data_IF_995306596962
#
_entry.id   IF_995306596962
#
_cell.length_a   1.000
_cell.length_b   1.000
_cell.length_c   1.000
_cell.angle_alpha   90.00
_cell.angle_beta   90.00
_cell.angle_gamma   90.00
#
_symmetry.space_group_name_H-M   'P 1'
#
loop_
_entity.id
_entity.type
_entity.pdbx_description
1 polymer ?
#
# COMPACT_ATOMS: atom_id res chain seq x y z
N UNK A 1 -12.72 19.76 5.08
CA UNK A 1 -11.66 20.77 5.99
C UNK A 1 -11.91 20.45 7.13
N UNK A 2 -13.35 20.89 7.47
CA UNK A 2 -13.42 21.10 9.43
C UNK A 2 -13.36 19.84 10.30
N UNK A 3 -13.37 18.53 9.89
CA UNK A 3 -13.31 17.49 10.97
C UNK A 3 -11.82 17.28 11.45
N UNK A 4 -10.54 17.15 10.79
CA UNK A 4 -9.64 17.17 11.15
C UNK A 4 -8.97 18.52 11.81
N UNK A 5 -9.21 19.58 11.92
CA UNK A 5 -8.80 20.68 12.68
C UNK A 5 -9.30 20.68 14.11
N UNK A 6 -9.77 19.75 14.79
CA UNK A 6 -10.61 19.89 15.69
C UNK A 6 -10.32 19.50 17.58
N UNK A 7 -9.15 19.03 16.95
CA UNK A 7 -8.30 18.04 17.72
C UNK A 7 -7.08 19.10 18.64
N UNK A 8 -6.64 19.94 17.92
CA UNK A 8 -5.89 20.62 18.46
C UNK A 8 -5.35 21.08 19.62
N UNK A 9 -7.04 21.94 20.49
CA UNK A 9 -6.98 22.83 21.37
C UNK A 9 -6.91 22.29 22.50
N UNK A 10 -6.78 21.59 23.19
CA UNK A 10 -6.84 21.39 24.44
C UNK A 10 -5.34 20.95 25.03
N UNK A 11 -3.98 20.34 24.67
CA UNK A 11 -2.88 19.77 25.89
C UNK A 11 -1.99 20.97 25.16
N UNK A 12 -1.19 21.13 26.44
CA UNK A 12 0.11 22.35 26.59
C UNK A 12 1.45 21.45 26.32
N UNK A 13 2.34 22.23 26.00
CA UNK A 13 3.38 21.42 25.62
C UNK A 13 3.49 20.61 24.43
N UNK A 14 3.46 21.09 23.23
CA UNK A 14 3.75 20.55 21.78
C UNK A 14 5.49 20.06 21.72
N UNK A 15 5.87 19.16 21.61
CA UNK A 15 7.01 18.74 21.66
C UNK A 15 7.34 18.58 19.99
N UNK A 16 8.72 18.48 19.55
CA UNK A 16 9.52 18.41 18.08
C UNK A 16 8.59 17.25 17.33
N UNK A 17 8.40 16.30 17.81
CA UNK A 17 7.94 14.53 17.68
C UNK A 17 6.78 15.12 17.14
N UNK A 18 5.77 15.90 17.99
CA UNK A 18 4.41 15.63 17.75
C UNK A 18 3.93 16.87 16.64
N UNK A 19 5.00 18.16 16.23
CA UNK A 19 4.79 18.94 15.50
C UNK A 19 4.88 18.45 13.97
N UNK A 20 6.03 17.20 13.94
CA UNK A 20 6.63 16.11 12.72
C UNK A 20 5.22 15.37 12.66
N UNK A 21 4.64 14.40 13.29
CA UNK A 21 3.54 13.73 13.46
C UNK A 21 2.46 14.35 13.18
N UNK A 22 2.21 15.54 13.84
CA UNK A 22 1.06 16.80 13.25
C UNK A 22 1.19 16.84 11.49
N UNK A 23 1.99 17.28 11.20
CA UNK A 23 2.53 18.08 9.96
C UNK A 23 2.24 16.88 8.83
N UNK A 24 2.74 15.83 9.16
CA UNK A 24 2.75 14.58 8.04
C UNK A 24 1.08 13.97 8.24
N UNK A 25 0.74 14.34 9.31
CA UNK A 25 -0.92 13.93 8.99
C UNK A 25 -1.66 14.14 8.46
N UNK A 26 -1.66 15.94 8.36
CA UNK A 26 -2.19 17.03 8.02
C UNK A 26 -2.11 16.80 6.23
N UNK A 27 -0.22 16.27 6.23
CA UNK A 27 -0.22 16.28 4.38
C UNK A 27 -0.36 15.28 3.53
N UNK A 28 -1.10 14.09 4.95
CA UNK A 28 -1.11 13.02 4.28
C UNK A 28 -2.87 13.04 4.17
N UNK A 29 -3.71 13.38 5.08
CA UNK A 29 -5.14 13.71 5.05
C UNK A 29 -5.21 14.83 3.51
N UNK A 30 -4.99 15.65 3.64
CA UNK A 30 -4.46 16.25 2.09
C UNK A 30 -4.34 15.82 0.96
N UNK A 31 -3.99 15.03 1.04
CA UNK A 31 -3.39 14.08 -0.24
C UNK A 31 -4.93 12.62 -0.62
N UNK A 32 -5.25 12.22 0.60
CA UNK A 32 -6.19 11.07 0.50
C UNK A 32 -7.76 12.26 0.28
N UNK A 33 -8.06 13.53 0.90
CA UNK A 33 -9.23 14.25 0.64
C UNK A 33 -8.91 14.77 -0.84
N UNK A 34 -7.69 14.94 -1.87
CA UNK A 34 -7.78 15.24 -3.22
C UNK A 34 -7.92 14.13 -4.38
N UNK A 35 -7.82 12.58 -3.85
CA UNK A 35 -8.32 11.90 -4.80
C UNK A 35 -8.96 12.07 -5.35
N UNK A 36 -9.22 11.95 -7.16
CA UNK A 36 -10.74 12.25 -7.66
C UNK A 36 -11.89 11.67 -7.46
N UNK A 37 -13.00 11.98 -6.88
CA UNK A 37 -14.01 11.16 -7.11
C UNK A 37 -14.25 9.85 -8.19
N UNK A 38 -14.00 10.21 -9.48
CA UNK A 38 -14.27 9.18 -9.97
C UNK A 38 -13.48 8.09 -10.21
N UNK A 39 -11.92 8.10 -9.20
CA UNK A 39 -10.93 7.24 -9.45
C UNK A 39 -11.77 5.69 -8.68
N UNK A 40 -10.87 4.83 -9.25
CA UNK A 40 -10.99 3.68 -8.42
C UNK A 40 -11.01 3.35 -7.48
N UNK A 41 -9.65 4.35 -6.91
CA UNK A 41 -9.01 4.02 -5.51
C UNK A 41 -9.74 5.16 -4.81
N UNK A 42 -10.28 5.57 -4.94
CA UNK A 42 -11.18 6.78 -3.85
C UNK A 42 -11.57 6.07 -2.88
N UNK A 43 -11.51 4.79 -2.62
CA UNK A 43 -12.58 4.10 -1.71
C UNK A 43 -11.55 3.04 -1.26
N UNK A 44 -10.41 2.70 -1.82
CA UNK A 44 -9.47 1.42 -1.68
C UNK A 44 -8.99 2.49 -0.59
N UNK A 45 -7.83 3.68 -1.51
CA UNK A 45 -7.00 4.06 -0.59
C UNK A 45 -7.52 4.45 0.78
N UNK A 46 -7.52 4.55 1.73
CA UNK A 46 -8.23 5.30 2.64
C UNK A 46 -7.13 5.47 3.77
N UNK A 47 -7.27 6.57 4.53
CA UNK A 47 -5.85 6.73 5.78
C UNK A 47 -5.88 5.48 6.63
N UNK A 48 -7.15 5.71 6.95
CA UNK A 48 -7.39 4.35 7.85
C UNK A 48 -6.91 2.86 7.33
N UNK A 49 -6.74 2.90 6.12
CA UNK A 49 -6.17 1.31 5.74
C UNK A 49 -4.45 1.58 6.09
N UNK A 50 -4.08 2.71 4.93
CA UNK A 50 -2.45 3.37 5.85
C UNK A 50 -2.16 3.08 7.07
N UNK A 51 -2.96 3.31 8.05
CA UNK A 51 -2.67 3.46 9.30
C UNK A 51 -2.13 2.46 9.94
N UNK A 52 -3.62 1.62 9.42
CA UNK A 52 -3.33 0.23 9.78
C UNK A 52 -2.32 -0.88 9.34
N UNK A 53 -2.18 -0.57 8.10
CA UNK A 53 -0.91 -1.18 7.28
C UNK A 53 0.91 -0.55 8.22
N UNK A 54 0.92 0.33 8.76
CA UNK A 54 2.07 1.01 9.14
C UNK A 54 1.93 0.55 10.73
N UNK A 55 0.89 0.64 11.59
CA UNK A 55 1.53 -0.18 12.42
C UNK A 55 1.64 -2.37 12.56
N UNK A 56 1.80 -2.33 11.35
CA UNK A 56 2.02 -3.66 11.35
C UNK A 56 3.62 -3.82 10.86
N UNK A 57 4.19 -2.91 10.89
CA UNK A 57 5.39 -2.11 10.51
C UNK A 57 6.38 -1.13 11.54
N UNK A 58 6.45 -1.84 12.47
CA UNK A 58 6.49 -1.04 13.78
C UNK A 58 8.48 -0.53 13.09
N UNK A 59 9.31 -0.86 12.24
CA UNK A 59 10.79 -0.15 12.20
C UNK A 59 10.32 0.80 11.32
N UNK A 60 9.23 0.49 10.23
CA UNK A 60 9.29 1.22 8.68
C UNK A 60 8.79 2.69 9.11
N UNK A 61 9.85 3.86 9.19
CA UNK A 61 9.56 5.17 9.34
C UNK A 61 10.18 5.42 10.82
N UNK A 62 10.40 4.17 11.40
CA UNK A 62 10.88 4.94 12.71
C UNK A 62 12.56 4.73 12.88
N UNK A 63 13.24 3.81 12.15
CA UNK A 63 15.06 3.19 12.01
C UNK A 63 15.60 4.65 11.29
N UNK A 64 16.31 5.15 11.85
CA UNK A 64 17.42 6.03 11.96
C UNK A 64 16.53 7.40 10.90
N UNK A 65 15.58 7.70 11.64
CA UNK A 65 15.37 9.32 10.76
C UNK A 65 15.63 8.73 9.04
N UNK A 66 14.62 7.57 8.87
CA UNK A 66 13.90 7.68 7.36
C UNK A 66 12.94 8.00 7.40
N UNK A 67 12.85 9.16 6.49
CA UNK A 67 11.29 10.06 6.14
C UNK A 67 10.56 8.69 4.99
N UNK A 68 9.12 9.15 5.81
CA UNK A 68 7.80 8.35 4.70
C UNK A 68 7.82 8.86 3.69
N UNK A 69 7.95 10.01 3.56
CA UNK A 69 7.42 10.90 2.47
C UNK A 69 8.04 10.27 1.31
N UNK A 70 9.45 9.90 1.17
CA UNK A 70 10.10 9.30 -0.53
C UNK A 70 8.88 7.96 -0.81
N UNK A 71 8.32 7.41 0.36
CA UNK A 71 7.85 6.40 -0.09
C UNK A 71 6.44 6.59 -0.37
N UNK A 72 5.86 7.59 -0.51
CA UNK A 72 4.47 8.00 -0.11
C UNK A 72 4.68 8.59 -1.60
N UNK A 73 5.94 9.66 -2.28
CA UNK A 73 5.50 10.25 -3.25
C UNK A 73 6.04 9.08 -4.34
N UNK A 74 6.62 7.82 -4.28
CA UNK A 74 6.33 6.74 -4.92
C UNK A 74 5.27 6.03 -5.01
N UNK A 75 4.47 6.20 -4.27
CA UNK A 75 2.98 5.22 -3.71
C UNK A 75 2.57 6.47 -5.30
N UNK A 76 1.91 7.69 -4.75
CA UNK A 76 1.11 8.72 -5.85
C UNK A 76 1.82 8.78 -7.00
N UNK A 77 3.20 8.72 -7.52
CA UNK A 77 3.82 8.34 -9.05
C UNK A 77 3.36 7.19 -9.28
N UNK A 78 3.15 5.54 -8.47
CA UNK A 78 2.62 4.53 -9.15
C UNK A 78 1.31 4.96 -9.35
N UNK A 79 0.41 4.92 -8.25
CA UNK A 79 -1.11 4.86 -8.36
C UNK A 79 -2.19 6.35 -9.15
N UNK A 80 -0.37 7.00 -9.87
CA UNK A 80 -1.10 8.71 -10.63
C UNK A 80 -2.49 8.75 -9.58
N UNK A 81 -1.89 9.48 -8.64
CA UNK A 81 -2.76 10.09 -7.59
C UNK A 81 -3.25 9.28 -6.48
N UNK A 82 -3.44 8.03 -6.12
CA UNK A 82 -4.03 7.04 -5.67
C UNK A 82 -5.16 6.48 -6.06
N UNK A 83 -5.51 7.03 -8.28
CA UNK A 83 -6.93 7.05 -8.69
C UNK A 83 -6.46 5.40 -9.16
N UNK A 84 -5.76 4.84 -9.37
CA UNK A 84 -5.59 3.10 -9.91
C UNK A 84 -4.81 2.31 -8.46
N UNK A 85 -5.81 1.07 -8.69
CA UNK A 85 -5.60 0.02 -7.61
C UNK A 85 -4.54 -1.19 -8.98
N UNK A 86 -5.65 -1.42 -10.04
CA UNK A 86 -4.43 -2.27 -10.99
C UNK A 86 -3.87 -1.44 -12.18
N UNK A 87 -2.80 -2.55 -12.49
CA UNK A 87 -2.23 -1.47 -14.14
C UNK A 87 -3.40 -1.56 -14.58
N UNK A 88 -3.13 0.08 -15.64
CA UNK A 88 -3.82 0.05 -16.87
C UNK A 88 -3.86 -0.90 -17.57
N UNK A 89 -5.52 -1.88 -18.00
CA UNK A 89 -5.49 -2.71 -18.92
C UNK A 89 -4.80 -3.65 -18.51
N UNK A 90 -4.68 -4.53 -17.23
CA UNK A 90 -4.23 -5.67 -16.35
C UNK A 90 -5.72 -6.49 -16.34
N UNK A 91 -5.92 -6.15 -16.21
CA UNK A 91 -7.63 -7.05 -16.33
C UNK A 91 -7.37 -7.59 -18.04
N UNK A 92 -7.15 -7.34 -18.92
CA UNK A 92 -7.19 -7.51 -20.30
C UNK A 92 -6.34 -7.96 -20.70
N UNK A 93 -5.01 -8.34 -20.30
CA UNK A 93 -3.62 -8.75 -20.63
C UNK A 93 -4.04 -10.21 -21.18
N UNK A 94 -3.02 -11.00 -21.75
CA UNK A 94 -3.03 -12.13 -21.63
C UNK A 94 -2.86 -13.04 -20.35
N UNK A 95 -2.99 -14.25 -20.26
CA UNK A 95 -2.76 -14.82 -19.19
C UNK A 95 -0.74 -15.10 -19.10
N UNK A 96 -0.75 -15.67 -18.07
CA UNK A 96 0.74 -15.62 -18.31
C UNK A 96 1.54 -14.55 -18.28
N UNK A 97 1.05 -13.15 -18.85
CA UNK A 97 1.69 -11.96 -18.69
C UNK A 97 2.37 -11.62 -17.29
N UNK A 98 3.47 -11.20 -17.22
CA UNK A 98 4.28 -11.48 -16.35
C UNK A 98 4.96 -12.03 -15.32
N UNK A 99 4.56 -13.30 -16.24
CA UNK A 99 5.28 -14.88 -15.74
C UNK A 99 7.07 -15.21 -16.27
N UNK A 100 7.52 -14.59 -15.09
CA UNK A 100 9.08 -15.74 -15.12
C UNK A 100 8.88 -17.33 -14.83
N UNK A 101 8.54 -17.96 -15.76
CA UNK A 101 8.25 -19.74 -15.79
C UNK A 101 9.61 -20.41 -15.76
N UNK A 102 10.74 -19.83 -15.88
CA UNK A 102 11.95 -20.54 -15.82
C UNK A 102 12.46 -20.67 -14.15
N UNK A 103 11.95 -19.14 -13.51
CA UNK A 103 12.95 -19.72 -12.44
C UNK A 103 11.69 -19.77 -11.20
N UNK A 104 10.45 -19.38 -11.07
CA UNK A 104 9.57 -19.22 -10.87
C UNK A 104 8.03 -20.11 -11.10
N UNK A 105 7.43 -20.77 -10.30
CA UNK A 105 5.88 -20.79 -11.04
C UNK A 105 4.95 -20.06 -11.00
N UNK A 106 4.20 -20.18 -12.34
CA UNK A 106 3.02 -19.69 -12.52
C UNK A 106 2.05 -20.61 -12.41
N UNK A 107 0.90 -19.65 -12.50
CA UNK A 107 -0.16 -20.11 -12.57
C UNK A 107 -0.68 -20.05 -14.28
N UNK A 108 -1.20 -21.08 -15.29
CA UNK A 108 -1.31 -20.77 -16.30
C UNK A 108 -2.40 -19.57 -16.75
N UNK A 109 -3.49 -19.96 -15.48
CA UNK A 109 -4.97 -19.06 -16.16
C UNK A 109 -4.72 -17.24 -15.21
N UNK A 110 -3.22 -17.40 -14.99
CA UNK A 110 -3.44 -15.80 -14.01
C UNK A 110 -2.03 -15.14 -14.81
N UNK A 111 -2.28 -13.95 -15.02
CA UNK A 111 -1.67 -12.73 -14.97
C UNK A 111 -1.14 -11.91 -14.10
N UNK A 112 0.39 -11.69 -13.49
CA UNK A 112 1.13 -10.84 -12.27
C UNK A 112 1.48 -9.45 -12.58
N UNK A 113 0.52 -8.46 -13.47
CA UNK A 113 0.38 -7.46 -13.44
C UNK A 113 0.63 -6.08 -12.19
N UNK A 114 0.59 -4.99 -12.29
CA UNK A 114 0.36 -4.14 -11.51
C UNK A 114 -0.34 -4.06 -10.70
N UNK A 115 -0.32 -4.36 -9.03
CA UNK A 115 -1.25 -3.99 -8.50
C UNK A 115 -1.07 -3.48 -6.82
N UNK A 116 -1.83 -2.52 -6.46
CA UNK A 116 -1.91 -1.96 -5.15
C UNK A 116 -1.04 -0.57 -4.78
N UNK A 117 -0.63 -0.15 -4.13
CA UNK A 117 -0.09 0.87 -3.47
C UNK A 117 1.59 1.07 -4.51
N UNK A 118 2.33 -0.23 -4.63
CA UNK A 118 3.42 -0.21 -4.96
C UNK A 118 3.53 -0.49 -6.68
N UNK A 119 2.63 -1.29 -6.79
CA UNK A 119 2.27 -1.77 -8.20
C UNK A 119 2.98 -2.79 -8.24
N UNK A 120 2.53 -4.38 -7.53
CA UNK A 120 3.38 -5.60 -7.10
C UNK A 120 3.20 -6.12 -8.51
N UNK A 121 4.33 -6.48 -9.20
CA UNK A 121 4.42 -7.10 -10.81
C UNK A 121 5.20 -8.21 -11.00
N UNK A 122 5.19 -8.89 -11.91
CA UNK A 122 6.06 -10.09 -11.60
C UNK A 122 5.73 -11.41 -10.65
N UNK A 123 5.50 -12.46 -11.61
CA UNK A 123 5.10 -13.69 -10.42
C UNK A 123 6.18 -14.06 -9.06
N UNK A 124 7.55 -13.52 -9.69
CA UNK A 124 8.34 -13.95 -8.29
C UNK A 124 8.19 -12.75 -7.15
N UNK A 125 7.56 -11.68 -7.69
CA UNK A 125 7.51 -10.74 -6.40
C UNK A 125 5.82 -10.77 -5.48
N UNK A 126 5.01 -11.90 -6.18
CA UNK A 126 4.33 -12.04 -5.57
C UNK A 126 4.00 -13.39 -4.71
N UNK A 127 5.34 -14.03 -4.45
CA UNK A 127 5.92 -15.46 -4.09
C UNK A 127 6.07 -14.70 -2.26
N UNK A 128 7.11 -13.76 -2.05
CA UNK A 128 7.39 -13.66 -1.07
C UNK A 128 6.27 -13.19 -0.10
N UNK A 129 5.20 -12.16 -0.57
CA UNK A 129 4.15 -11.67 -0.34
C UNK A 129 3.21 -12.78 -0.04
N UNK A 130 3.16 -13.65 -0.61
CA UNK A 130 2.46 -15.24 0.26
C UNK A 130 2.91 -15.76 1.52
N UNK A 131 4.03 -15.72 1.73
CA UNK A 131 4.64 -16.14 2.72
C UNK A 131 4.79 -15.00 3.99
N UNK A 132 4.54 -13.88 3.44
CA UNK A 132 4.70 -13.25 4.77
C UNK A 132 3.43 -12.26 4.83
N UNK A 133 2.35 -12.58 4.23
CA UNK A 133 0.84 -12.01 4.20
C UNK A 133 -0.08 -13.31 4.48
N UNK A 134 0.79 -14.30 4.41
CA UNK A 134 -0.65 -15.72 4.15
C UNK A 134 -1.91 -15.48 2.91
N UNK A 135 -1.67 -15.46 1.58
CA UNK A 135 -2.56 -15.19 0.75
C UNK A 135 -1.45 -16.30 -0.16
N UNK A 136 -1.90 -16.77 -0.97
CA UNK A 136 -1.75 -17.22 -2.17
C UNK A 136 -1.25 -16.10 -3.70
N UNK A 137 -0.35 -15.80 -3.22
CA UNK A 137 0.15 -14.86 -4.57
C UNK A 137 0.26 -15.48 -5.66
N UNK A 138 0.18 -16.66 -6.17
CA UNK A 138 0.61 -17.59 -7.44
C UNK A 138 -0.75 -17.66 -8.04
N UNK A 139 -2.19 -18.40 -7.29
CA UNK A 139 -3.01 -18.57 -8.07
C UNK A 139 -4.61 -17.64 -7.54
N UNK A 140 -4.10 -16.34 -6.58
CA UNK A 140 -4.64 -15.73 -6.23
C UNK A 140 -3.81 -14.54 -6.18
N UNK A 141 -3.78 -13.69 -7.43
CA UNK A 141 -2.90 -12.22 -7.43
C UNK A 141 -3.96 -11.66 -7.11
N UNK A 142 -5.43 -11.92 -7.33
CA UNK A 142 -6.21 -10.32 -7.41
C UNK A 142 -6.46 -10.20 -5.71
N UNK A 143 -5.99 -11.06 -5.11
CA UNK A 143 -6.35 -10.73 -3.81
C UNK A 143 -5.66 -9.43 -2.72
N UNK A 144 -4.51 -8.97 -3.61
CA UNK A 144 -3.78 -8.00 -3.35
C UNK A 144 -4.91 -6.66 -3.80
N UNK A 145 -5.64 -6.77 -4.50
CA UNK A 145 -6.63 -5.69 -4.72
C UNK A 145 -8.26 -5.88 -3.91
N UNK A 146 -8.62 -6.77 -3.41
CA UNK A 146 -10.11 -6.99 -2.49
C UNK A 146 -9.52 -6.58 -1.55
N UNK A 147 -8.31 -6.63 -0.98
CA UNK A 147 -8.59 -6.05 0.95
C UNK A 147 -7.18 -4.82 0.77
N UNK A 148 -7.25 -3.90 1.40
CA UNK A 148 -6.58 -2.91 1.65
C UNK A 148 -5.45 -3.11 2.44
N UNK A 149 -6.01 -3.97 3.30
CA UNK A 149 -4.97 -4.77 4.62
C UNK A 149 -4.45 -6.26 3.97
N UNK A 150 -4.60 -6.54 3.07
CA UNK A 150 -3.70 -7.61 2.33
C UNK A 150 -2.40 -7.26 2.12
N UNK A 151 -2.31 -5.68 1.79
CA UNK A 151 -0.98 -5.20 0.81
C UNK A 151 -0.30 -5.35 2.22
N UNK A 152 -0.39 -5.90 3.20
CA UNK A 152 0.37 -6.03 4.11
C UNK A 152 1.28 -7.69 4.68
N UNK A 153 2.33 -7.15 4.67
CA UNK A 153 3.26 -8.45 5.30
C UNK A 153 3.87 -8.65 6.60
N UNK A 154 2.76 -9.41 7.08
CA UNK A 154 2.34 -10.03 8.34
C UNK A 154 3.61 -11.34 8.41
N UNK A 155 4.82 -11.20 9.14
CA UNK A 155 5.57 -12.17 9.16
C UNK A 155 4.55 -13.04 9.99
N UNK A 156 5.24 -14.31 9.70
CA UNK A 156 4.87 -15.70 10.63
C UNK A 156 5.55 -15.45 11.72
N UNK A 157 4.74 -15.17 12.74
CA UNK A 157 5.21 -15.15 14.21
C UNK A 157 5.55 -16.63 14.01
N UNK A 158 7.10 -17.14 14.65
CA UNK A 158 7.87 -18.14 14.97
C UNK A 158 8.15 -19.40 13.86
N UNK A 159 9.23 -19.49 13.74
CA UNK A 159 9.75 -20.90 13.25
C UNK A 159 11.30 -20.50 13.99
N UNK A 160 12.22 -20.97 15.11
CA UNK A 160 13.57 -20.87 15.40
C UNK A 160 14.56 -20.94 14.58
#
# INVERSE_FOLDING_TARGET
MLKCLLTIFVVGSVTITTIADNVIDEFLCEIFNQIDPSCEGKNFYTMDAFLQALSSFPQFGSACGIDILPFFAHVIRKTEHLCYIEEIGGPSFPNNQYCDPINYPCNPDKSYYGRGPLQLTWNYNYIPVRESIGFDGINSPKTVVMDPLLSRSRRPYGIG
#
